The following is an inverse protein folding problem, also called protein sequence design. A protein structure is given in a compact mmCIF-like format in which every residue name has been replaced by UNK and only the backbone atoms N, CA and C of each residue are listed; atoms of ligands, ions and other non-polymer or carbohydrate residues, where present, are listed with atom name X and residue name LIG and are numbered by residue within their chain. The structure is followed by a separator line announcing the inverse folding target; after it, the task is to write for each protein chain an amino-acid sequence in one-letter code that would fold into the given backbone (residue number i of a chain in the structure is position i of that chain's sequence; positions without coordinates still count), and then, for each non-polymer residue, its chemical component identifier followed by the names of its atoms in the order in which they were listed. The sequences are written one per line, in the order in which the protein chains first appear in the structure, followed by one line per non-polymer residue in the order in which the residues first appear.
data_IF_868048528344
#
_entry.id   IF_868048528344
#
_cell.length_a   1.000
_cell.length_b   1.000
_cell.length_c   1.000
_cell.angle_alpha   90.00
_cell.angle_beta   90.00
_cell.angle_gamma   90.00
#
_symmetry.space_group_name_H-M   'P 1'
#
loop_
_entity.id
_entity.type
_entity.pdbx_description
1 polymer ?
#
# COMPACT_ATOMS: atom_id res chain seq x y z
N UNK A 1 -7.95 -7.82 -14.48
CA UNK A 1 -7.95 -8.56 -13.20
C UNK A 1 -8.73 -10.06 -13.97
N UNK A 2 -8.38 -10.98 -14.29
CA UNK A 2 -9.24 -12.33 -14.68
C UNK A 2 -10.15 -12.41 -13.26
N UNK A 3 -11.87 -12.59 -13.18
CA UNK A 3 -12.94 -13.08 -12.19
C UNK A 3 -11.95 -14.06 -11.49
N UNK A 4 -11.63 -13.78 -10.63
CA UNK A 4 -11.09 -14.74 -9.24
C UNK A 4 -9.86 -14.78 -8.71
N UNK A 5 -9.12 -14.40 -9.23
CA UNK A 5 -7.80 -13.88 -8.24
C UNK A 5 -8.02 -12.87 -7.15
N UNK A 6 -7.52 -13.06 -6.02
CA UNK A 6 -7.65 -11.84 -4.66
C UNK A 6 -6.28 -11.25 -5.08
N UNK A 7 -6.66 -10.16 -4.81
CA UNK A 7 -5.62 -9.30 -5.25
C UNK A 7 -5.11 -8.19 -3.70
N UNK A 8 -4.34 -8.11 -3.48
CA UNK A 8 -3.80 -6.94 -2.73
C UNK A 8 -3.79 -5.54 -3.26
N UNK A 9 -3.91 -4.30 -2.13
CA UNK A 9 -4.00 -3.25 -2.94
C UNK A 9 -2.83 -2.26 -2.42
N UNK A 10 -1.76 -1.77 -3.04
CA UNK A 10 -0.81 -1.17 -2.54
C UNK A 10 -1.09 0.27 -2.79
N UNK A 11 -1.11 1.37 -1.67
CA UNK A 11 -1.61 3.13 -2.21
C UNK A 11 0.07 3.88 -1.34
N UNK A 12 1.52 4.26 -2.39
CA UNK A 12 2.80 4.26 -1.93
C UNK A 12 2.97 5.23 -1.58
N UNK A 13 1.91 6.56 -1.56
CA UNK A 13 2.04 7.65 -1.62
C UNK A 13 1.33 8.51 -0.84
N UNK A 14 2.08 9.46 -0.62
CA UNK A 14 1.17 10.92 0.25
C UNK A 14 1.69 12.32 -0.69
N UNK A 15 1.05 13.45 -0.67
CA UNK A 15 1.02 14.21 -0.89
C UNK A 15 2.53 15.24 0.21
N UNK A 16 3.12 14.61 1.25
CA UNK A 16 3.99 15.19 1.86
C UNK A 16 5.11 13.79 1.45
N UNK A 17 6.41 14.64 1.11
CA UNK A 17 7.63 13.93 0.67
C UNK A 17 7.97 13.27 2.09
N UNK A 18 7.75 13.89 3.20
CA UNK A 18 8.32 13.16 4.44
C UNK A 18 7.58 11.94 5.00
N UNK A 19 6.73 12.01 4.38
CA UNK A 19 5.52 10.44 4.66
C UNK A 19 5.63 9.38 3.81
N UNK A 20 7.02 9.91 2.64
CA UNK A 20 7.30 8.66 1.74
C UNK A 20 8.30 7.16 2.45
N UNK A 21 8.25 6.07 2.08
CA UNK A 21 8.96 4.92 2.28
C UNK A 21 9.79 4.87 0.98
N UNK A 22 10.78 4.31 1.39
CA UNK A 22 11.60 4.04 0.10
C UNK A 22 11.49 3.18 -1.05
N UNK A 23 11.62 3.83 -2.38
CA UNK A 23 11.17 3.20 -3.76
C UNK A 23 11.37 1.34 -3.62
N UNK A 24 12.77 1.56 -3.06
CA UNK A 24 13.25 0.33 -3.72
C UNK A 24 13.23 -0.68 -2.05
N UNK A 25 12.59 -0.42 -1.34
CA UNK A 25 11.31 -1.23 0.26
C UNK A 25 10.11 -1.25 -0.62
N UNK A 26 9.48 -0.79 -1.32
CA UNK A 26 8.52 -0.76 -1.50
C UNK A 26 8.73 -1.64 -2.96
N UNK A 27 9.17 -1.60 -3.59
CA UNK A 27 9.71 -2.45 -4.79
C UNK A 27 10.05 -3.70 -4.53
N UNK A 28 10.76 -4.78 -3.71
CA UNK A 28 11.16 -5.48 -2.58
C UNK A 28 9.57 -6.05 -2.25
N UNK A 29 8.55 -5.22 -1.25
CA UNK A 29 7.92 -5.36 -0.96
C UNK A 29 6.46 -6.32 -2.27
N UNK A 30 6.42 -5.58 -2.88
CA UNK A 30 6.02 -5.77 -4.40
C UNK A 30 6.21 -7.11 -5.22
N UNK A 31 7.58 -7.30 -4.94
CA UNK A 31 8.47 -8.38 -6.02
C UNK A 31 7.62 -9.66 -4.94
N UNK A 32 7.93 -9.51 -3.51
CA UNK A 32 7.88 -10.60 -2.63
C UNK A 32 6.37 -11.19 -2.74
N UNK A 33 5.39 -10.27 -2.44
CA UNK A 33 3.76 -10.35 -2.81
C UNK A 33 3.56 -11.21 -3.44
N UNK A 34 4.50 -10.46 -5.45
CA UNK A 34 3.69 -11.25 -6.39
C UNK A 34 4.76 -12.45 -6.15
N UNK A 35 5.61 -13.29 -5.57
CA UNK A 35 5.85 -14.46 -5.97
C UNK A 35 4.92 -15.30 -4.82
N UNK A 36 4.11 -15.10 -3.93
CA UNK A 36 3.70 -15.42 -3.14
C UNK A 36 2.08 -15.85 -3.79
N UNK A 37 2.19 -15.48 -5.24
CA UNK A 37 0.93 -15.43 -6.15
C UNK A 37 -0.21 -14.66 -5.56
N UNK A 38 0.14 -13.81 -5.23
CA UNK A 38 -1.32 -12.93 -4.98
C UNK A 38 -0.66 -11.18 -6.29
N UNK A 39 -1.75 -11.25 -6.68
CA UNK A 39 -2.24 -10.15 -7.42
C UNK A 39 -1.64 -8.67 -6.97
N UNK A 40 -0.91 -7.53 -7.10
CA UNK A 40 -1.05 -6.66 -6.79
C UNK A 40 -1.54 -5.44 -7.49
N UNK A 41 -2.46 -4.74 -6.84
CA UNK A 41 -2.74 -3.34 -7.82
C UNK A 41 -2.18 -1.99 -6.87
N UNK A 42 -1.86 -1.35 -7.60
CA UNK A 42 -0.89 -0.22 -7.19
C UNK A 42 -1.74 0.98 -7.92
N UNK A 43 -1.98 1.79 -6.89
CA UNK A 43 -2.84 3.36 -7.00
C UNK A 43 -1.79 4.47 -6.11
N UNK A 44 -2.18 5.52 -6.36
CA UNK A 44 -1.61 6.97 -6.11
C UNK A 44 -3.01 8.00 -6.52
N UNK A 45 -2.76 8.94 -6.30
CA UNK A 45 -3.10 10.57 -6.41
C UNK A 45 -3.40 10.66 -7.82
N UNK A 46 -3.63 12.15 -7.93
CA UNK A 46 -3.58 11.65 -9.42
C UNK A 46 -2.21 13.17 -10.22
N UNK A 47 -1.62 13.40 -8.53
CA UNK A 47 -0.58 14.35 -8.87
C UNK A 47 0.87 13.55 -9.62
N UNK A 48 1.21 14.42 -11.00
CA UNK A 48 2.47 13.69 -11.58
C UNK A 48 3.63 13.45 -10.29
N UNK A 49 3.96 14.06 -9.48
CA UNK A 49 5.33 13.60 -9.00
C UNK A 49 4.61 11.82 -7.64
N UNK A 50 3.00 12.01 -7.78
CA UNK A 50 2.73 10.87 -7.46
C UNK A 50 2.73 9.54 -8.43
N UNK A 51 2.71 9.90 -9.31
CA UNK A 51 2.81 8.68 -10.71
C UNK A 51 3.95 8.45 -10.62
N UNK A 52 4.59 9.54 -11.35
CA UNK A 52 6.13 9.35 -11.20
C UNK A 52 7.00 8.46 -9.63
N UNK A 53 6.78 9.31 -9.01
CA UNK A 53 6.88 7.93 -7.59
C UNK A 53 6.56 6.63 -7.52
N UNK A 54 5.32 6.13 -8.08
CA UNK A 54 4.77 5.02 -8.42
C UNK A 54 5.51 3.77 -9.58
N UNK A 55 6.29 4.57 -10.68
CA UNK A 55 7.08 4.32 -11.82
C UNK A 55 8.18 4.01 -11.22
N UNK A 56 8.87 4.95 -10.49
CA UNK A 56 10.57 4.60 -9.79
C UNK A 56 10.21 3.67 -9.45
N UNK A 57 9.25 3.04 -8.27
CA UNK A 57 8.75 1.88 -7.21
C UNK A 57 8.68 0.61 -8.36
N UNK A 58 8.38 1.09 -9.80
CA UNK A 58 8.13 -0.31 -10.71
C UNK A 58 9.36 -0.74 -11.20
N UNK A 59 10.11 0.42 -11.14
CA UNK A 59 11.27 -0.12 -11.80
C UNK A 59 12.64 -0.67 -11.04
N UNK A 60 12.13 -0.32 -9.77
CA UNK A 60 12.85 -1.39 -8.51
C UNK A 60 12.73 -2.86 -8.09
N UNK A 61 11.20 -2.88 -9.22
CA UNK A 61 10.42 -4.49 -8.51
C UNK A 61 10.64 -5.57 -9.54
N UNK A 62 11.01 -6.56 -8.96
CA UNK A 62 11.27 -7.78 -9.78
C UNK A 62 9.82 -8.31 -10.28
N UNK A 63 9.41 -7.62 -11.53
CA UNK A 63 7.98 -8.11 -11.32
C UNK A 63 8.16 -9.21 -12.44
N UNK A 64 7.93 -10.32 -12.08
CA UNK A 64 7.74 -11.96 -12.85
C UNK A 64 5.76 -11.90 -13.49
N UNK A 65 5.63 -12.46 -14.35
CA UNK A 65 4.29 -13.05 -14.72
C UNK A 65 2.75 -11.36 -14.52
N UNK A 66 3.19 -10.77 -15.23
CA UNK A 66 1.91 -9.62 -14.93
C UNK A 66 0.99 -9.68 -13.68
N UNK A 67 1.38 -9.98 -12.70
CA UNK A 67 0.81 -10.08 -11.67
C UNK A 67 0.72 -8.62 -10.94
N UNK A 68 1.15 -7.53 -11.46
CA UNK A 68 1.29 -6.04 -11.19
C UNK A 68 0.41 -5.21 -12.31
N UNK A 69 -0.49 -4.80 -11.27
CA UNK A 69 -1.60 -3.26 -12.10
C UNK A 69 -1.51 -2.42 -11.90
N UNK A 70 -0.49 -1.21 -12.56
CA UNK A 70 -0.75 0.28 -12.16
C UNK A 70 -2.01 1.08 -13.04
N UNK A 71 -2.66 1.45 -11.15
CA UNK A 71 -3.43 2.21 -11.43
C UNK A 71 -3.17 3.66 -11.20
N UNK A 72 -2.41 4.03 -10.93
CA UNK A 72 -1.42 5.37 -10.35
C UNK A 72 -2.10 6.42 -11.24
N UNK A 73 -2.71 7.30 -10.85
CA UNK A 73 -3.46 8.56 -11.24
C UNK A 73 -4.70 8.04 -11.81
N UNK A 74 -4.96 6.63 -11.69
CA UNK A 74 -6.29 6.84 -13.07
C UNK A 74 -7.58 6.08 -11.95
N UNK A 75 -7.63 6.45 -10.70
CA UNK A 75 -8.72 6.52 -9.90
C UNK A 75 -9.15 7.49 -9.52
N UNK A 76 -11.02 7.28 -9.24
CA UNK A 76 -11.46 8.95 -8.54
C UNK A 76 -11.27 8.34 -6.99
N UNK A 77 -11.69 8.71 -6.05
CA UNK A 77 -11.99 8.44 -4.64
C UNK A 77 -12.58 7.35 -4.51
N UNK A 78 -14.17 7.38 -5.32
CA UNK A 78 -15.18 6.48 -4.88
C UNK A 78 -14.41 5.08 -6.17
N UNK A 79 -14.06 5.18 -6.99
CA UNK A 79 -12.91 3.86 -7.19
C UNK A 79 -11.64 3.82 -6.79
N UNK A 80 -11.02 4.17 -6.03
CA UNK A 80 -10.07 3.71 -4.92
C UNK A 80 -11.12 2.86 -3.97
N UNK A 81 -12.04 3.73 -3.28
CA UNK A 81 -12.67 3.07 -2.13
C UNK A 81 -13.25 1.74 -2.77
N UNK A 82 -13.82 1.38 -3.92
CA UNK A 82 -14.47 0.30 -4.54
C UNK A 82 -13.03 -0.95 -4.57
N UNK A 83 -11.88 -0.32 -5.04
CA UNK A 83 -10.53 -1.02 -4.93
C UNK A 83 -10.29 -1.67 -3.47
N UNK A 84 -10.08 -1.11 -2.79
CA UNK A 84 -9.65 -1.30 -1.60
C UNK A 84 -11.28 -2.13 -0.53
N UNK A 85 -12.14 -2.02 -1.24
CA UNK A 85 -13.06 -2.63 -0.43
C UNK A 85 -13.28 -4.28 -1.27
N UNK A 86 -12.85 -4.50 -2.62
CA UNK A 86 -12.02 -5.83 -3.05
C UNK A 86 -11.07 -6.04 -3.16
N UNK A 87 -9.95 -5.49 -2.40
CA UNK A 87 -8.94 -6.67 -2.14
C UNK A 87 -9.19 -7.32 -1.53
N UNK A 88 -8.44 -8.26 -0.81
CA UNK A 88 -7.88 -9.00 0.02
C UNK A 88 -7.25 -8.75 1.24
N UNK A 89 -6.56 -7.38 1.48
CA UNK A 89 -6.29 -6.37 1.92
C UNK A 89 -5.31 -5.27 1.68
N UNK A 90 -5.17 -4.34 2.29
CA UNK A 90 -4.28 -3.06 1.77
C UNK A 90 -3.25 -2.64 2.77
N UNK A 91 -2.07 -2.32 1.80
CA UNK A 91 -0.98 -1.46 2.43
C UNK A 91 -0.67 -0.10 2.06
N UNK A 92 -0.32 0.56 3.17
CA UNK A 92 -0.02 2.33 2.34
C UNK A 92 0.54 2.96 3.75
N UNK A 93 0.93 4.14 2.82
CA UNK A 93 1.23 5.18 4.23
C UNK A 93 0.07 5.89 4.70
N UNK A 94 0.34 6.98 5.41
CA UNK A 94 -0.51 7.96 6.47
C UNK A 94 -1.12 8.87 5.26
N UNK A 95 -1.81 8.53 5.13
CA UNK A 95 -2.53 8.91 3.61
C UNK A 95 -4.55 9.00 3.87
N UNK A 96 -4.96 9.92 3.21
CA UNK A 96 -6.36 9.64 2.86
C UNK A 96 -6.32 8.46 2.89
N UNK A 97 -5.83 7.74 1.69
CA UNK A 97 -6.05 6.08 1.48
C UNK A 97 -6.16 5.00 2.47
N UNK A 98 -5.53 5.43 3.43
CA UNK A 98 -5.67 4.72 4.86
C UNK A 98 -6.87 4.95 5.35
N UNK A 99 -7.77 6.22 5.61
CA UNK A 99 -8.54 6.29 6.19
C UNK A 99 -9.92 5.89 5.61
N UNK A 100 -9.74 5.44 3.95
CA UNK A 100 -10.94 4.70 3.28
C UNK A 100 -10.90 3.57 3.11
N UNK A 101 -9.23 2.83 3.96
CA UNK A 101 -9.63 1.74 3.70
C UNK A 101 -10.16 1.04 5.64
N UNK A 102 -9.78 1.84 5.96
CA UNK A 102 -10.56 1.77 7.59
C UNK A 102 -11.91 2.26 7.30
N UNK A 103 -12.67 3.05 6.64
CA UNK A 103 -14.56 3.30 6.49
C UNK A 103 -14.97 2.18 5.49
N UNK A 104 -14.19 1.31 5.28
CA UNK A 104 -14.47 -0.27 4.27
C UNK A 104 -14.70 -1.16 5.23
N UNK A 105 -13.80 -0.71 6.44
CA UNK A 105 -13.67 -1.32 7.61
C UNK A 105 -12.62 -3.13 6.88
N UNK A 106 -11.92 -2.62 5.68
CA UNK A 106 -10.63 -3.36 5.26
C UNK A 106 -9.60 -3.79 6.08
N UNK A 107 -9.16 -5.17 6.05
CA UNK A 107 -7.48 -5.21 6.80
C UNK A 107 -6.77 -4.46 6.06
N UNK A 108 -5.94 -3.77 6.75
CA UNK A 108 -5.04 -3.25 6.31
C UNK A 108 -3.65 -2.88 7.21
N UNK A 109 -2.49 -2.50 6.56
CA UNK A 109 -1.32 -1.75 7.18
C UNK A 109 -0.88 -0.72 6.87
N UNK A 110 -0.95 0.11 7.86
CA UNK A 110 -0.42 1.51 7.81
C UNK A 110 1.03 1.73 7.92
N UNK A 111 2.35 2.37 7.48
CA UNK A 111 3.46 3.02 7.83
C UNK A 111 3.13 4.07 8.02
N UNK A 112 3.52 4.53 9.26
CA UNK A 112 3.71 5.83 9.81
C UNK A 112 5.44 6.48 10.53
N UNK A 113 6.06 7.09 9.84
CA UNK A 113 6.68 8.10 10.35
C UNK A 113 6.70 9.07 11.35
N UNK A 114 6.87 10.10 10.67
CA UNK A 114 7.12 10.92 11.50
C UNK A 114 5.37 12.05 12.17
N UNK A 115 4.25 11.45 11.74
CA UNK A 115 2.92 11.58 12.02
C UNK A 115 3.03 10.84 13.48
N UNK A 116 2.08 11.67 14.26
CA UNK A 116 1.69 11.18 15.60
C UNK A 116 0.42 10.50 15.76
N UNK A 117 0.62 9.26 15.51
CA UNK A 117 -0.24 7.85 15.33
C UNK A 117 -1.39 8.06 16.45
N UNK A 118 -1.83 8.63 17.22
CA UNK A 118 -2.70 9.04 18.47
C UNK A 118 -3.47 9.62 17.80
N UNK A 119 -3.39 10.29 16.69
CA UNK A 119 -4.22 11.62 15.77
C UNK A 119 -4.49 11.16 14.82
N UNK A 120 -3.58 10.74 14.33
CA UNK A 120 -3.49 9.92 12.34
C UNK A 120 -3.78 8.60 12.32
N UNK A 121 -4.10 7.74 13.19
CA UNK A 121 -4.18 6.17 12.47
C UNK A 121 -5.58 6.43 12.08
N UNK A 122 -6.01 5.37 11.74
CA UNK A 122 -7.33 4.96 11.11
C UNK A 122 -7.94 4.09 11.92
N UNK A 123 -9.19 4.65 12.16
CA UNK A 123 -10.48 4.02 13.31
C UNK A 123 -11.05 2.78 12.74
N UNK A 124 -10.07 1.84 12.68
CA UNK A 124 -10.77 0.44 12.93
C UNK A 124 -9.90 -0.97 13.29
N UNK A 125 -10.51 -1.92 14.11
CA UNK A 125 -9.80 -2.86 14.67
C UNK A 125 -8.82 -3.94 13.80
N UNK A 126 -9.24 -3.90 12.46
CA UNK A 126 -8.82 -4.54 11.51
C UNK A 126 -7.76 -3.39 10.72
N UNK A 127 -7.22 -2.38 11.34
CA UNK A 127 -6.06 -1.93 10.77
C UNK A 127 -5.08 -2.21 11.97
N UNK A 128 -3.53 -2.45 11.43
CA UNK A 128 -2.20 -2.48 11.43
C UNK A 128 -1.53 -1.12 11.30
N UNK A 129 -0.95 -0.90 11.89
CA UNK A 129 0.27 0.28 12.29
C UNK A 129 1.79 -0.27 12.66
N UNK A 130 2.61 0.13 11.89
CA UNK A 130 3.79 0.59 11.59
C UNK A 130 4.29 1.69 11.98
N UNK A 131 5.17 1.77 13.15
CA UNK A 131 5.49 3.36 13.84
C UNK A 131 7.20 3.34 13.47
N UNK A 132 7.47 4.29 13.42
CA UNK A 132 9.10 4.23 13.68
C UNK A 132 9.08 6.15 13.40
N UNK A 133 10.26 6.89 13.71
CA UNK A 133 10.61 8.23 13.60
C UNK A 133 10.81 8.69 12.59
N UNK A 134 11.39 7.56 11.39
CA UNK A 134 11.50 7.44 10.20
C UNK A 134 11.32 6.29 9.68
N UNK A 135 10.50 6.77 8.28
CA UNK A 135 9.76 5.52 7.50
C UNK A 135 11.09 4.48 7.13
N UNK A 136 12.21 5.09 6.59
CA UNK A 136 13.48 4.51 6.61
C UNK A 136 13.85 3.60 7.42
N UNK A 137 13.58 3.76 8.34
CA UNK A 137 13.39 2.42 9.45
C UNK A 137 12.66 1.56 9.37
N UNK A 138 11.47 1.29 8.77
CA UNK A 138 10.50 0.22 8.48
C UNK A 138 11.67 -0.68 8.18
N UNK A 139 11.05 -1.91 7.68
CA UNK A 139 11.94 -2.94 7.23
C UNK A 139 11.21 -3.86 6.73
N UNK A 140 11.03 -3.91 4.92
CA UNK A 140 10.35 -5.18 4.51
C UNK A 140 9.71 -6.25 4.77
N UNK A 141 10.69 -6.66 5.63
CA UNK A 141 10.71 -8.14 6.30
C UNK A 141 9.15 -7.83 7.39
N UNK A 142 9.38 -6.69 8.33
CA UNK A 142 8.28 -6.43 9.27
C UNK A 142 7.22 -6.54 8.40
N UNK A 143 7.05 -5.62 7.49
CA UNK A 143 5.65 -5.91 6.68
C UNK A 143 5.06 -7.33 6.19
N UNK A 144 6.00 -7.88 5.62
CA UNK A 144 5.44 -9.14 5.28
C UNK A 144 5.01 -10.16 6.57
N UNK A 145 5.96 -9.98 7.95
CA UNK A 145 5.59 -10.56 8.82
C UNK A 145 4.14 -10.02 8.78
N UNK A 146 3.66 -8.88 8.89
CA UNK A 146 2.24 -8.62 9.65
C UNK A 146 1.21 -9.31 8.16
N UNK A 147 1.77 -9.16 6.71
CA UNK A 147 0.75 -9.60 6.23
C UNK A 147 0.83 -11.50 5.91
N UNK A 148 1.85 -12.30 6.61
CA UNK A 148 1.55 -13.70 6.91
C UNK A 148 0.84 -13.66 8.04
N UNK A 149 0.85 -12.81 9.34
CA UNK A 149 -0.16 -13.16 10.19
C UNK A 149 -1.42 -12.75 10.14
N UNK A 150 -2.02 -11.99 8.90
CA UNK A 150 -3.22 -11.78 8.84
C UNK A 150 -3.90 -12.76 7.61
N UNK A 151 -3.15 -13.25 6.95
CA UNK A 151 -2.74 -14.53 5.90
C UNK A 151 -2.08 -15.91 5.99
N UNK A 152 -2.29 -16.35 6.66
CA UNK A 152 -1.17 -17.65 6.97
C UNK A 152 -1.44 -18.59 6.06
#
# INVERSE_FOLDING_TARGET
LNQGNAYCLIHPTSRREKKLWDKVKFGELISLLAKKNLSVVITSGPDQKEISYVEEILENADIVDQKVLNLAGKTSLLGLAALIKGAKFFIGLDSVASHIAASVNKESITLFGPSNPVNWKPWSDRAKIIVRDDLKNIEVGEVISLVEDMHP
#
